data_IF_894084296447
#
_entry.id   IF_894084296447
#
_cell.length_a   1.000
_cell.length_b   1.000
_cell.length_c   1.000
_cell.angle_alpha   90.00
_cell.angle_beta   90.00
_cell.angle_gamma   90.00
#
_symmetry.space_group_name_H-M   'P 1'
#
loop_
_entity.id
_entity.type
_entity.pdbx_description
1 polymer ?
#
# COMPACT_ATOMS: atom_id res chain seq x y z
N UNK A 1 -79.33 -65.41 9.55
CA UNK A 1 -79.39 -66.12 8.00
C UNK A 1 -78.85 -64.73 6.89
N UNK A 2 -78.18 -64.66 6.43
CA UNK A 2 -77.37 -64.56 4.85
C UNK A 2 -77.82 -63.87 4.07
N UNK A 3 -76.92 -62.63 3.19
CA UNK A 3 -75.51 -63.11 2.68
C UNK A 3 -75.25 -61.93 2.03
N UNK A 4 -74.12 -61.25 2.43
CA UNK A 4 -73.36 -60.60 1.03
C UNK A 4 -73.54 -59.68 0.04
N UNK A 5 -72.80 -58.76 0.27
CA UNK A 5 -72.97 -57.54 -0.91
C UNK A 5 -71.36 -57.37 -1.21
N UNK A 6 -70.88 -57.41 -2.28
CA UNK A 6 -69.45 -57.33 -2.91
C UNK A 6 -69.06 -55.48 -2.77
N UNK A 7 -67.82 -55.57 -1.70
CA UNK A 7 -67.43 -54.17 -2.16
C UNK A 7 -66.97 -53.68 -3.69
N UNK A 8 -67.15 -52.86 -4.45
CA UNK A 8 -66.43 -52.25 -5.61
C UNK A 8 -65.25 -51.38 -5.45
N UNK A 9 -64.15 -52.15 -6.17
CA UNK A 9 -63.13 -50.86 -5.73
C UNK A 9 -62.79 -49.33 -6.46
N UNK A 10 -62.27 -48.79 -5.52
CA UNK A 10 -62.21 -47.34 -5.94
C UNK A 10 -60.52 -47.38 -6.09
N UNK A 11 -59.89 -46.97 -7.01
CA UNK A 11 -58.03 -46.67 -7.12
C UNK A 11 -57.89 -45.86 -6.46
N UNK A 12 -57.05 -45.97 -5.44
CA UNK A 12 -56.18 -44.81 -4.84
C UNK A 12 -54.85 -44.76 -5.38
N UNK A 13 -54.60 -43.94 -5.87
CA UNK A 13 -53.08 -43.68 -6.33
C UNK A 13 -52.14 -43.14 -5.06
N UNK A 14 -51.19 -43.87 -4.78
CA UNK A 14 -50.08 -43.40 -3.73
C UNK A 14 -49.43 -42.14 -4.22
N UNK A 15 -49.05 -41.37 -3.29
CA UNK A 15 -48.19 -40.23 -3.82
C UNK A 15 -46.47 -40.68 -3.81
N UNK A 16 -46.03 -40.81 -4.69
CA UNK A 16 -44.14 -40.36 -4.38
C UNK A 16 -44.01 -39.58 -3.89
N UNK A 17 -42.82 -40.61 -3.03
CA UNK A 17 -41.62 -39.91 -2.11
C UNK A 17 -40.76 -39.01 -3.39
N UNK A 18 -40.82 -37.64 -3.17
CA UNK A 18 -39.76 -36.89 -3.30
C UNK A 18 -38.68 -36.79 -2.31
N UNK A 19 -37.42 -37.84 -1.93
CA UNK A 19 -36.44 -37.52 -1.49
C UNK A 19 -35.53 -36.30 -1.30
N UNK A 20 -35.90 -35.30 -0.26
CA UNK A 20 -35.33 -34.06 -0.50
C UNK A 20 -34.18 -34.11 -0.17
N UNK A 21 -33.38 -33.22 -1.23
CA UNK A 21 -31.78 -32.73 -1.06
C UNK A 21 -31.79 -31.72 -0.21
N UNK A 22 -31.34 -32.11 1.16
CA UNK A 22 -31.01 -30.66 1.68
C UNK A 22 -29.95 -29.70 0.74
N UNK A 23 -30.71 -28.94 0.25
CA UNK A 23 -30.29 -27.35 -0.16
C UNK A 23 -29.22 -26.70 1.04
N UNK A 24 -27.72 -27.26 1.19
CA UNK A 24 -26.99 -26.58 1.77
C UNK A 24 -27.23 -24.99 1.79
N UNK A 25 -27.74 -23.84 2.66
CA UNK A 25 -27.93 -22.86 2.47
C UNK A 25 -26.54 -22.63 3.27
N UNK A 26 -25.20 -22.35 2.94
CA UNK A 26 -23.90 -21.72 4.14
C UNK A 26 -24.29 -20.86 4.80
N UNK A 27 -23.25 -21.03 5.88
CA UNK A 27 -23.35 -20.03 7.02
C UNK A 27 -24.02 -18.64 5.92
N UNK A 28 -25.22 -17.59 6.55
CA UNK A 28 -25.49 -16.59 6.12
C UNK A 28 -24.71 -15.75 6.42
N UNK A 29 -22.98 -15.39 5.94
CA UNK A 29 -22.42 -14.25 6.43
C UNK A 29 -22.95 -12.74 6.22
N UNK A 30 -23.52 -12.29 7.11
CA UNK A 30 -23.78 -10.72 7.01
C UNK A 30 -22.39 -10.06 5.89
N UNK A 31 -22.09 -9.89 4.91
CA UNK A 31 -21.31 -8.54 4.38
C UNK A 31 -21.26 -7.76 5.28
N UNK A 32 -20.14 -8.17 6.27
CA UNK A 32 -20.30 -6.55 7.62
C UNK A 32 -20.06 -5.38 6.37
N UNK A 33 -20.31 -3.98 5.86
CA UNK A 33 -19.85 -2.80 5.04
C UNK A 33 -19.08 -1.87 5.68
N UNK A 34 -17.75 -1.54 5.11
CA UNK A 34 -17.01 -0.54 5.97
C UNK A 34 -17.74 0.20 7.05
N UNK A 35 -18.92 0.64 6.65
CA UNK A 35 -20.06 1.37 7.35
C UNK A 35 -20.17 1.22 8.55
N UNK A 36 -20.44 -0.40 8.86
CA UNK A 36 -20.81 -0.70 9.86
C UNK A 36 -19.23 -1.07 10.92
N UNK A 37 -18.09 -1.29 10.60
CA UNK A 37 -16.93 -1.00 11.55
C UNK A 37 -16.76 -0.23 12.10
N UNK A 38 -16.61 -0.19 13.79
CA UNK A 38 -15.85 1.20 14.42
C UNK A 38 -15.12 2.12 13.66
N UNK A 39 -15.48 3.43 13.87
CA UNK A 39 -14.61 4.29 13.29
C UNK A 39 -13.47 4.70 13.67
N UNK A 40 -12.33 4.96 13.15
CA UNK A 40 -11.09 5.57 13.83
C UNK A 40 -11.61 6.95 14.37
N UNK A 41 -10.48 7.78 15.57
CA UNK A 41 -11.26 8.88 15.87
C UNK A 41 -10.17 9.82 15.66
N UNK A 42 -10.74 11.49 14.88
CA UNK A 42 -10.02 12.09 13.98
C UNK A 42 -8.97 13.07 15.37
N UNK A 43 -7.50 13.35 15.67
CA UNK A 43 -7.02 13.64 16.36
C UNK A 43 -5.97 15.27 15.55
N UNK A 44 -6.22 14.89 14.46
CA UNK A 44 -5.06 16.11 13.88
C UNK A 44 -6.40 17.12 12.58
N UNK A 45 -6.97 17.43 13.42
CA UNK A 45 -8.62 18.48 12.98
C UNK A 45 -8.22 19.55 11.70
N UNK A 46 -7.04 20.31 12.05
CA UNK A 46 -6.48 20.97 11.58
C UNK A 46 -6.12 20.58 10.25
N UNK A 47 -5.04 19.73 10.18
CA UNK A 47 -4.70 18.89 9.10
C UNK A 47 -5.78 18.24 8.22
N UNK A 48 -7.04 17.60 8.80
CA UNK A 48 -8.49 17.22 8.30
C UNK A 48 -9.19 18.16 7.47
N UNK A 49 -8.61 19.31 8.21
CA UNK A 49 -9.76 20.75 7.69
C UNK A 49 -8.89 20.97 6.05
N UNK A 50 -7.48 20.99 6.47
CA UNK A 50 -6.92 21.94 5.37
C UNK A 50 -6.88 19.83 4.18
N UNK A 51 -6.78 19.59 4.24
CA UNK A 51 -6.77 18.07 3.20
C UNK A 51 -8.38 18.39 2.34
N UNK A 52 -9.45 18.79 3.23
CA UNK A 52 -10.90 18.59 2.97
C UNK A 52 -10.70 19.92 1.89
N UNK A 53 -10.32 20.96 2.11
CA UNK A 53 -10.33 22.19 1.74
C UNK A 53 -9.50 22.41 0.09
N UNK A 54 -8.15 21.40 0.72
CA UNK A 54 -7.46 21.09 -0.33
C UNK A 54 -6.16 22.37 -0.28
N UNK A 55 -5.76 22.70 1.14
CA UNK A 55 -4.75 23.67 1.49
C UNK A 55 -3.60 22.97 1.88
N UNK A 56 -2.21 23.11 2.04
CA UNK A 56 -1.29 22.83 2.87
C UNK A 56 -1.99 22.66 4.37
N UNK A 57 -1.92 22.04 5.42
CA UNK A 57 -1.67 21.99 6.72
C UNK A 57 -1.04 22.39 7.20
N UNK A 58 -1.11 23.61 8.73
CA UNK A 58 -0.24 24.42 9.49
C UNK A 58 0.42 23.37 10.06
N UNK A 59 1.72 23.68 9.84
CA UNK A 59 2.70 23.27 11.02
C UNK A 59 2.36 22.94 12.50
N UNK A 60 2.32 21.70 13.48
CA UNK A 60 2.17 21.37 14.38
C UNK A 60 2.56 21.08 15.35
N UNK A 61 2.40 21.78 16.38
CA UNK A 61 3.28 20.86 17.59
C UNK A 61 2.13 19.97 17.78
N UNK A 62 2.61 18.15 18.06
CA UNK A 62 1.84 17.07 18.18
C UNK A 62 2.04 16.66 19.89
N UNK A 63 3.22 16.69 20.27
CA UNK A 63 3.90 16.77 21.35
C UNK A 63 5.21 17.66 22.05
N UNK A 64 5.27 17.79 23.37
CA UNK A 64 6.50 18.85 23.67
C UNK A 64 8.23 17.56 23.24
N UNK A 65 8.24 18.62 22.32
CA UNK A 65 9.81 18.23 21.48
C UNK A 65 9.34 17.36 20.03
N UNK A 66 8.08 16.93 19.88
CA UNK A 66 7.38 16.32 18.36
C UNK A 66 6.44 17.34 17.74
N UNK A 67 7.03 18.02 16.93
CA UNK A 67 6.94 18.83 15.46
C UNK A 67 6.38 18.09 13.78
N UNK A 68 4.86 18.20 13.45
CA UNK A 68 4.97 17.76 12.56
C UNK A 68 4.69 18.46 11.22
N UNK A 69 5.47 18.74 10.23
CA UNK A 69 5.42 19.87 8.65
C UNK A 69 5.08 19.05 7.94
N UNK A 70 3.84 19.69 7.62
CA UNK A 70 3.53 18.80 6.18
C UNK A 70 4.48 19.46 4.93
N UNK A 71 4.84 19.14 4.17
CA UNK A 71 6.04 19.17 3.11
C UNK A 71 5.34 18.62 2.08
N UNK A 72 5.10 19.80 0.89
CA UNK A 72 3.90 19.94 -0.46
C UNK A 72 4.71 18.80 -1.37
N UNK A 73 3.57 17.97 -1.77
CA UNK A 73 4.11 16.96 -3.08
C UNK A 73 3.42 17.25 -4.09
N UNK A 74 3.63 18.37 -5.05
CA UNK A 74 3.21 19.09 -6.15
C UNK A 74 2.64 18.26 -7.32
N UNK A 75 1.44 18.66 -8.02
CA UNK A 75 0.82 17.76 -8.67
C UNK A 75 0.53 16.28 -8.69
N UNK A 76 0.24 16.01 -7.38
CA UNK A 76 0.42 14.52 -7.17
C UNK A 76 -1.29 14.82 -6.01
N UNK A 77 -2.55 13.63 -6.16
CA UNK A 77 -3.65 13.51 -4.88
C UNK A 77 -3.61 13.78 -3.79
N UNK A 78 -2.70 13.24 -3.50
CA UNK A 78 -1.71 13.66 -1.64
C UNK A 78 -0.99 14.30 -1.11
N UNK A 79 -0.96 15.57 -2.50
CA UNK A 79 -0.72 16.90 -2.21
C UNK A 79 0.57 16.91 -1.02
N UNK A 80 0.53 16.51 -0.18
CA UNK A 80 1.71 16.62 0.96
C UNK A 80 2.09 15.55 1.84
N UNK A 81 3.61 15.45 2.39
CA UNK A 81 3.90 14.25 3.12
C UNK A 81 4.27 14.95 4.41
N UNK A 82 3.59 14.19 5.40
CA UNK A 82 4.25 14.81 6.64
C UNK A 82 5.42 14.34 7.41
N UNK A 83 6.29 15.25 7.19
CA UNK A 83 7.61 15.03 7.87
C UNK A 83 7.73 15.68 9.23
N UNK A 84 8.10 14.07 10.21
CA UNK A 84 7.99 14.37 11.92
C UNK A 84 9.15 14.88 12.38
N UNK A 85 9.16 15.94 13.25
CA UNK A 85 10.30 16.26 13.93
C UNK A 85 10.38 16.13 15.11
N UNK A 86 12.11 16.03 15.20
CA UNK A 86 11.89 15.69 17.22
C UNK A 86 13.26 16.21 17.40
N UNK A 87 13.36 16.60 18.63
CA UNK A 87 14.12 17.49 19.47
C UNK A 87 14.85 16.34 20.16
N UNK A 88 16.46 16.45 19.72
CA UNK A 88 17.03 15.56 20.61
C UNK A 88 18.76 16.54 21.08
N UNK A 89 19.16 15.95 22.12
CA UNK A 89 20.00 17.18 22.58
C UNK A 89 20.94 17.96 21.84
N UNK A 90 21.59 17.49 20.32
CA UNK A 90 22.50 18.15 19.49
C UNK A 90 21.51 19.32 18.25
N UNK A 91 20.40 18.86 18.43
CA UNK A 91 19.23 19.45 17.01
C UNK A 91 18.03 18.82 16.67
N UNK A 92 17.71 18.55 15.70
CA UNK A 92 16.86 17.86 15.40
C UNK A 92 16.89 16.11 14.55
N UNK A 93 16.33 15.83 14.54
CA UNK A 93 16.03 14.79 13.46
C UNK A 93 14.44 14.17 13.08
N UNK A 94 14.74 14.24 11.39
CA UNK A 94 13.41 14.00 10.82
C UNK A 94 13.19 12.66 10.30
N UNK A 95 11.77 12.49 10.73
CA UNK A 95 11.22 10.98 10.13
C UNK A 95 10.41 11.28 8.63
N UNK A 96 11.02 11.07 7.70
CA UNK A 96 11.11 10.85 6.02
C UNK A 96 11.53 12.48 6.10
N UNK A 97 11.25 13.09 4.60
CA UNK A 97 12.29 14.21 4.28
C UNK A 97 11.20 14.85 2.86
N UNK A 98 10.40 14.26 2.20
CA UNK A 98 10.15 15.17 1.40
C UNK A 98 10.09 15.02 -0.25
N UNK A 99 9.47 15.21 -1.30
CA UNK A 99 9.69 15.35 -2.89
C UNK A 99 10.26 16.32 -3.11
N UNK A 100 11.19 15.65 -4.10
CA UNK A 100 12.74 16.36 -4.05
C UNK A 100 12.60 17.56 -5.73
N UNK A 101 11.80 18.23 -5.08
CA UNK A 101 11.91 19.46 -5.58
C UNK A 101 12.01 20.78 -5.35
N UNK A 102 12.47 21.58 -5.51
CA UNK A 102 12.91 23.43 -5.12
C UNK A 102 11.64 23.65 -4.52
N UNK A 103 10.27 23.73 -4.52
CA UNK A 103 9.30 24.53 -3.99
C UNK A 103 8.84 23.50 -2.32
N UNK A 104 8.98 22.31 -2.25
CA UNK A 104 9.36 20.98 -1.36
C UNK A 104 10.28 21.13 -0.06
N UNK A 105 11.39 21.69 -1.23
CA UNK A 105 12.80 22.22 -0.08
C UNK A 105 12.44 23.40 0.62
N UNK A 106 11.83 24.35 0.02
CA UNK A 106 11.59 26.04 0.70
C UNK A 106 11.00 25.50 1.94
N UNK A 107 9.18 24.73 1.13
CA UNK A 107 8.35 24.56 2.15
C UNK A 107 8.78 24.07 3.44
N UNK A 108 9.99 22.79 3.32
CA UNK A 108 10.41 22.46 4.21
C UNK A 108 11.40 23.66 5.33
N UNK A 109 12.46 23.97 4.32
CA UNK A 109 12.84 25.33 5.22
C UNK A 109 12.13 26.28 6.40
N UNK A 110 11.20 26.67 5.39
CA UNK A 110 10.38 27.65 6.34
C UNK A 110 9.63 26.95 7.61
N UNK A 111 9.12 25.69 7.44
CA UNK A 111 8.45 24.73 8.22
C UNK A 111 9.63 24.71 9.56
N UNK A 112 10.31 24.57 9.16
CA UNK A 112 11.37 24.41 10.42
C UNK A 112 11.82 25.86 10.68
N UNK A 113 12.07 26.79 9.89
CA UNK A 113 12.08 28.20 10.68
C UNK A 113 11.40 28.24 12.10
N UNK A 114 9.73 28.34 11.05
CA UNK A 114 8.38 28.67 12.12
C UNK A 114 8.44 27.91 13.32
N UNK A 115 9.58 26.52 13.83
CA UNK A 115 9.58 25.81 15.01
C UNK A 115 10.93 26.57 15.46
N UNK A 116 11.26 27.43 15.08
CA UNK A 116 13.03 28.05 15.67
C UNK A 116 14.34 27.56 15.44
N UNK A 117 13.85 26.08 14.15
CA UNK A 117 14.97 25.48 13.78
C UNK A 117 15.68 25.86 12.37
N UNK A 118 16.46 25.49 11.94
CA UNK A 118 17.10 25.53 10.53
C UNK A 118 17.42 24.33 9.94
N UNK A 119 17.91 24.44 8.40
CA UNK A 119 18.27 22.84 8.08
C UNK A 119 19.45 22.55 8.85
N UNK A 120 20.28 23.04 8.90
CA UNK A 120 21.78 23.05 9.45
C UNK A 120 21.37 22.46 10.73
N UNK A 121 20.90 22.55 11.72
CA UNK A 121 20.02 22.09 12.88
C UNK A 121 19.97 20.48 12.66
N UNK A 122 19.83 20.13 11.56
CA UNK A 122 19.23 18.44 11.63
C UNK A 122 20.64 17.92 11.46
N UNK A 123 20.30 16.63 12.06
CA UNK A 123 21.52 15.71 12.56
C UNK A 123 20.91 14.32 12.10
N UNK A 124 20.11 14.00 11.55
CA UNK A 124 19.77 12.71 10.77
C UNK A 124 18.28 12.97 10.36
N UNK A 125 18.16 11.89 9.52
CA UNK A 125 17.11 11.65 8.89
C UNK A 125 16.97 9.92 8.90
N UNK A 126 15.73 9.96 9.69
CA UNK A 126 15.14 8.71 9.95
C UNK A 126 14.12 8.65 8.26
N UNK A 127 14.10 7.30 7.57
CA UNK A 127 13.52 7.09 6.58
C UNK A 127 12.29 6.08 6.70
N UNK A 128 11.58 5.77 6.70
CA UNK A 128 9.98 4.82 6.65
C UNK A 128 10.26 4.00 5.81
N UNK A 129 10.53 4.55 4.64
CA UNK A 129 10.67 3.67 3.26
C UNK A 129 11.31 4.41 1.92
N UNK A 130 11.77 3.59 0.96
CA UNK A 130 12.08 4.20 0.05
C UNK A 130 11.75 5.25 -0.93
N UNK A 131 10.27 5.45 -1.04
CA UNK A 131 9.42 6.10 -2.34
C UNK A 131 9.97 7.61 -2.25
N UNK A 132 9.75 8.13 -2.76
CA UNK A 132 10.29 9.92 -3.49
C UNK A 132 10.02 10.60 -2.51
N UNK A 133 8.72 10.49 -2.30
CA UNK A 133 8.07 11.39 -0.96
C UNK A 133 8.53 11.36 0.07
N UNK A 134 9.14 10.19 0.47
CA UNK A 134 9.58 9.90 1.72
C UNK A 134 11.36 10.20 1.69
N UNK A 135 11.82 9.71 0.97
CA UNK A 135 13.79 9.70 0.45
C UNK A 135 14.00 11.01 0.23
N UNK A 136 12.99 11.77 -1.12
CA UNK A 136 13.70 12.30 -1.97
C UNK A 136 14.66 13.60 -1.51
N UNK A 137 14.14 14.47 -0.57
CA UNK A 137 14.62 15.47 0.04
C UNK A 137 16.00 15.26 0.98
N UNK A 138 16.28 13.88 1.38
CA UNK A 138 17.26 13.72 2.44
C UNK A 138 18.44 14.00 2.25
N UNK A 139 19.15 13.44 0.71
CA UNK A 139 20.57 14.22 -0.14
C UNK A 139 20.88 14.94 0.43
N UNK A 140 19.72 16.16 -0.06
CA UNK A 140 20.06 17.74 -0.13
C UNK A 140 19.82 17.70 1.28
N UNK A 141 18.98 17.27 2.12
CA UNK A 141 19.68 17.75 3.61
C UNK A 141 20.93 17.35 4.06
N UNK A 142 21.06 16.30 4.05
CA UNK A 142 22.76 15.92 4.10
C UNK A 142 23.89 16.77 3.98
N UNK A 143 23.30 16.95 2.60
CA UNK A 143 24.21 18.03 2.03
C UNK A 143 24.52 19.49 2.36
N UNK A 144 23.30 19.67 2.62
CA UNK A 144 23.01 21.08 3.76
C UNK A 144 23.49 21.37 5.19
N UNK A 145 23.54 20.03 5.62
CA UNK A 145 23.45 19.52 7.74
C UNK A 145 24.56 18.96 7.61
N UNK A 146 25.00 17.88 7.05
CA UNK A 146 25.79 16.94 7.65
C UNK A 146 25.00 15.74 8.48
N UNK A 147 23.56 15.96 7.87
CA UNK A 147 23.29 14.25 8.82
C UNK A 147 23.30 13.35 7.93
N UNK A 148 23.42 12.68 8.76
CA UNK A 148 23.12 10.61 8.43
C UNK A 148 21.83 10.92 7.71
N UNK A 149 22.10 9.71 6.94
CA UNK A 149 20.03 9.11 6.38
C UNK A 149 20.23 7.92 6.84
N UNK A 150 19.32 7.31 8.16
CA UNK A 150 18.80 5.76 7.87
C UNK A 150 17.44 5.35 7.18
N UNK A 151 17.89 4.02 7.05
CA UNK A 151 16.74 3.28 6.45
C UNK A 151 16.97 1.82 6.82
N UNK A 152 15.78 1.05 6.64
CA UNK A 152 15.54 -0.47 6.44
C UNK A 152 16.58 -0.90 5.48
N UNK A 153 17.26 -2.22 6.00
CA UNK A 153 18.24 -2.48 5.08
C UNK A 153 17.81 -2.99 3.81
N UNK A 154 16.33 -3.49 3.14
CA UNK A 154 15.86 -4.18 2.10
C UNK A 154 15.31 -2.72 1.65
N UNK A 155 15.48 -1.85 1.62
CA UNK A 155 14.69 -0.15 0.67
C UNK A 155 16.20 0.55 0.38
N UNK A 156 17.12 0.25 2.01
CA UNK A 156 18.82 0.36 1.55
C UNK A 156 18.92 -0.03 0.16
N UNK A 157 19.02 -1.24 -0.23
CA UNK A 157 19.41 -1.83 -0.85
C UNK A 157 18.92 -1.83 -2.23
N UNK A 158 17.46 -1.29 -2.28
CA UNK A 158 17.13 -0.90 -3.62
C UNK A 158 17.47 -0.15 -4.30
N UNK A 159 17.77 0.92 -3.08
CA UNK A 159 18.45 2.35 -3.83
C UNK A 159 19.95 2.62 -3.70
N UNK A 160 20.60 1.29 -3.55
CA UNK A 160 22.34 1.28 -3.80
C UNK A 160 22.79 0.84 -5.15
N UNK A 161 21.95 1.09 -5.96
CA UNK A 161 22.11 0.57 -7.68
C UNK A 161 22.56 1.59 -8.61
N UNK A 162 23.55 2.22 -8.80
CA UNK A 162 23.43 2.90 -10.22
C UNK A 162 22.88 1.94 -11.20
N UNK A 163 21.55 2.21 -11.50
CA UNK A 163 20.63 1.55 -12.42
C UNK A 163 20.67 1.82 -13.55
N UNK A 164 21.18 1.94 -14.75
CA UNK A 164 21.02 2.04 -15.92
C UNK A 164 19.75 2.52 -16.17
N UNK A 165 19.46 3.64 -17.25
CA UNK A 165 18.02 4.49 -17.45
C UNK A 165 17.00 3.33 -18.47
N UNK A 166 18.26 2.87 -19.61
CA UNK A 166 17.78 1.56 -20.40
C UNK A 166 17.78 0.52 -19.71
N UNK A 167 18.52 0.16 -18.89
CA UNK A 167 17.86 -0.97 -18.54
C UNK A 167 16.85 -0.95 -17.39
N UNK A 168 16.47 0.04 -16.47
CA UNK A 168 15.32 -0.06 -15.93
C UNK A 168 13.80 0.05 -16.97
N UNK A 169 13.94 0.93 -18.01
CA UNK A 169 13.14 1.20 -18.62
C UNK A 169 13.17 -0.44 -19.49
N UNK A 170 13.69 -0.91 -20.06
CA UNK A 170 13.58 -2.87 -20.12
C UNK A 170 12.85 -3.31 -19.23
N UNK A 171 12.91 -3.25 -18.04
CA UNK A 171 12.86 -4.29 -16.88
C UNK A 171 11.48 -3.98 -16.73
N UNK A 172 10.87 -2.04 -16.71
CA UNK A 172 9.60 -1.69 -16.96
C UNK A 172 9.01 -2.33 -18.31
N UNK A 173 9.06 -2.40 -19.52
CA UNK A 173 8.80 -3.04 -20.80
C UNK A 173 8.50 -4.48 -20.28
N UNK A 174 9.04 -4.93 -19.99
CA UNK A 174 9.46 -6.58 -19.99
C UNK A 174 7.80 -7.15 -18.98
N UNK A 175 8.01 -6.08 -17.57
CA UNK A 175 6.86 -6.28 -16.57
C UNK A 175 5.23 -5.91 -17.24
N UNK A 176 5.31 -4.87 -18.26
CA UNK A 176 4.31 -4.77 -19.02
C UNK A 176 3.98 -5.88 -19.50
N UNK A 177 4.09 -6.34 -20.74
CA UNK A 177 4.41 -7.41 -21.66
C UNK A 177 4.17 -8.45 -20.89
N UNK A 178 4.80 -8.99 -19.69
CA UNK A 178 4.11 -9.82 -18.73
C UNK A 178 3.29 -9.74 -18.12
N UNK A 179 2.40 -8.91 -17.90
CA UNK A 179 0.84 -8.30 -17.67
C UNK A 179 0.23 -8.04 -18.75
N UNK A 180 0.19 -8.55 -19.90
CA UNK A 180 -0.47 -8.34 -20.95
C UNK A 180 -0.97 -7.00 -21.78
N UNK A 181 -0.25 -6.39 -21.58
CA UNK A 181 -0.27 -4.77 -21.78
C UNK A 181 -0.26 -4.47 -23.52
N UNK A 182 -1.35 -3.95 -24.01
CA UNK A 182 -1.25 -4.14 -25.95
C UNK A 182 -0.05 -3.08 -26.05
N UNK A 183 0.76 -3.45 -27.33
CA UNK A 183 1.46 -2.50 -27.54
C UNK A 183 0.79 -1.26 -28.25
N UNK A 184 -0.44 -1.04 -28.26
CA UNK A 184 -1.16 0.46 -28.05
C UNK A 184 -1.11 0.86 -26.71
N UNK A 185 -0.99 0.57 -25.38
CA UNK A 185 -1.24 1.52 -24.36
C UNK A 185 0.31 1.55 -23.54
N UNK A 186 1.27 0.29 -24.19
CA UNK A 186 3.11 0.84 -23.66
C UNK A 186 3.48 1.93 -23.59
N UNK A 187 3.03 3.05 -24.73
CA UNK A 187 4.00 4.45 -24.49
C UNK A 187 3.21 5.40 -23.56
N UNK A 188 1.89 4.77 -22.73
CA UNK A 188 1.80 5.46 -21.39
C UNK A 188 1.58 5.18 -20.24
N UNK A 189 2.18 4.06 -20.22
CA UNK A 189 2.54 3.10 -19.00
C UNK A 189 4.11 2.55 -18.92
N UNK A 190 4.49 3.32 -19.92
CA UNK A 190 6.17 3.36 -19.63
C UNK A 190 6.82 4.60 -18.94
N UNK A 191 7.70 4.18 -17.88
CA UNK A 191 8.73 4.89 -17.14
C UNK A 191 9.64 5.93 -18.00
N UNK A 192 9.78 6.78 -18.34
CA UNK A 192 10.39 7.14 -19.76
C UNK A 192 11.82 7.75 -18.88
N UNK A 193 12.89 8.24 -19.36
CA UNK A 193 14.65 8.59 -18.89
C UNK A 193 14.25 9.89 -18.23
N UNK A 194 13.22 10.67 -18.60
CA UNK A 194 13.13 12.33 -17.42
C UNK A 194 12.31 11.49 -16.24
N UNK A 195 10.94 10.81 -16.19
CA UNK A 195 10.73 10.19 -14.84
C UNK A 195 11.80 9.32 -13.91
N UNK A 196 12.71 8.42 -14.46
CA UNK A 196 13.67 7.88 -13.95
C UNK A 196 14.77 9.04 -13.41
N UNK A 197 14.84 10.07 -14.49
CA UNK A 197 16.11 10.93 -13.47
C UNK A 197 15.35 11.73 -11.78
N UNK A 198 14.20 11.37 -11.73
CA UNK A 198 13.04 11.66 -10.88
C UNK A 198 13.55 10.52 -9.83
N UNK A 199 13.60 9.61 -10.02
CA UNK A 199 13.91 8.03 -9.23
C UNK A 199 15.71 8.04 -9.07
N UNK A 200 16.48 8.69 -9.89
CA UNK A 200 17.79 8.27 -9.84
C UNK A 200 18.70 8.97 -9.08
N UNK A 201 18.10 10.49 -8.68
CA UNK A 201 18.29 11.27 -7.45
C UNK A 201 18.01 10.49 -6.18
N UNK A 202 17.83 9.62 -5.82
CA UNK A 202 17.26 8.94 -4.71
C UNK A 202 18.87 8.88 -3.52
N UNK A 203 19.00 9.56 -2.92
CA UNK A 203 20.29 9.69 -1.85
C UNK A 203 20.73 8.06 -0.74
N UNK A 204 21.92 7.21 -1.26
CA UNK A 204 21.82 6.11 -0.20
C UNK A 204 22.19 6.38 0.95
N UNK A 205 21.63 5.48 1.51
CA UNK A 205 21.57 5.17 3.29
C UNK A 205 22.94 5.50 3.82
N UNK A 206 23.33 6.06 5.33
CA UNK A 206 24.50 6.12 5.59
C UNK A 206 24.62 5.01 6.58
N UNK A 207 23.35 4.40 7.23
CA UNK A 207 23.55 3.32 8.00
C UNK A 207 21.85 2.72 8.00
N UNK A 208 21.96 1.45 8.13
CA UNK A 208 21.04 0.61 7.92
C UNK A 208 19.88 0.54 9.67
N UNK A 209 18.44 0.49 9.51
CA UNK A 209 17.96 0.47 10.48
C UNK A 209 17.20 -1.34 10.64
N UNK A 210 16.91 -1.57 11.70
CA UNK A 210 16.62 -2.90 11.62
C UNK A 210 15.28 -3.03 12.89
N UNK A 211 14.50 -4.06 12.67
CA UNK A 211 13.25 -4.32 14.02
C UNK A 211 13.91 -4.07 15.39
N UNK A 212 13.16 -3.36 16.29
CA UNK A 212 13.66 -3.44 17.75
C UNK A 212 14.13 -2.32 17.97
N UNK A 213 15.10 -1.59 16.65
CA UNK A 213 16.12 -0.57 17.03
C UNK A 213 15.67 0.36 17.62
N UNK A 214 16.33 0.87 18.46
CA UNK A 214 16.24 2.62 18.97
C UNK A 214 17.43 3.51 18.35
N UNK A 215 16.94 4.40 17.06
CA UNK A 215 17.91 4.68 16.10
C UNK A 215 18.54 5.41 16.17
N UNK A 216 17.83 6.66 17.39
CA UNK A 216 18.07 7.85 18.11
C UNK A 216 18.73 7.77 19.25
N UNK A 217 20.35 8.66 18.87
CA UNK A 217 21.27 8.89 19.65
C UNK A 217 20.46 9.98 20.84
N UNK A 218 20.65 9.63 21.91
CA UNK A 218 19.87 9.93 23.19
C UNK A 218 18.23 10.51 22.88
N UNK A 219 17.39 9.58 22.31
CA UNK A 219 16.20 10.05 22.39
C UNK A 219 15.82 7.96 22.28
N UNK A 220 16.47 7.65 23.46
CA UNK A 220 16.08 6.00 23.30
C UNK A 220 14.37 5.46 23.32
N UNK A 221 13.42 6.36 23.54
CA UNK A 221 12.28 5.93 23.41
C UNK A 221 11.85 5.58 22.18
N UNK A 222 12.39 5.88 21.26
CA UNK A 222 12.11 5.75 19.71
C UNK A 222 12.65 4.67 19.39
N UNK A 223 11.35 3.44 19.00
CA UNK A 223 11.79 2.00 18.55
C UNK A 223 11.21 1.87 17.07
N UNK A 224 12.10 1.22 16.23
CA UNK A 224 11.73 0.87 14.97
C UNK A 224 10.73 -0.35 14.82
N UNK A 225 9.92 -0.45 14.00
CA UNK A 225 9.17 -1.55 13.90
C UNK A 225 9.07 -2.32 12.21
N UNK A 226 9.71 -3.15 11.69
CA UNK A 226 9.44 -3.35 10.52
C UNK A 226 8.25 -3.77 10.15
N UNK A 227 7.68 -3.83 9.00
CA UNK A 227 6.25 -3.32 8.45
C UNK A 227 6.65 -3.71 6.91
N UNK A 228 6.78 -4.30 6.92
CA UNK A 228 7.23 -4.72 5.36
C UNK A 228 5.72 -4.97 4.27
N UNK A 229 5.31 -4.96 3.61
CA UNK A 229 4.62 -4.93 2.22
C UNK A 229 4.51 -4.18 1.16
N UNK A 230 4.72 -2.63 2.03
CA UNK A 230 4.32 -1.22 0.80
C UNK A 230 5.49 -1.09 0.55
N UNK A 231 6.65 -1.21 0.67
CA UNK A 231 8.07 -1.60 0.60
C UNK A 231 8.44 -2.72 1.15
N UNK A 232 9.55 -3.39 0.16
CA UNK A 232 10.33 -5.01 1.31
C UNK A 232 11.13 -4.00 2.21
N UNK A 233 11.34 -3.27 2.85
CA UNK A 233 11.82 -2.53 4.23
C UNK A 233 11.24 -1.50 4.54
N UNK A 234 9.97 -1.26 4.49
CA UNK A 234 8.95 -0.37 5.13
C UNK A 234 9.25 -0.38 6.36
N UNK A 235 9.55 0.57 7.49
CA UNK A 235 9.04 0.10 8.61
C UNK A 235 8.42 1.73 9.44
N UNK A 236 7.83 1.48 10.76
CA UNK A 236 6.65 2.64 11.72
C UNK A 236 8.00 2.99 12.57
N UNK A 237 7.91 4.03 13.32
CA UNK A 237 8.34 4.42 14.43
C UNK A 237 7.57 4.40 15.77
N UNK A 238 7.59 3.64 16.65
CA UNK A 238 6.93 3.87 18.07
C UNK A 238 8.01 4.93 18.66
N UNK A 239 7.36 6.10 19.44
CA UNK A 239 7.31 6.82 20.56
C UNK A 239 6.53 6.08 21.60
N UNK A 240 7.70 5.56 22.53
CA UNK A 240 7.08 5.06 23.97
C UNK A 240 6.96 6.03 24.50
N UNK A 241 7.65 7.29 24.67
CA UNK A 241 7.44 7.95 25.97
C UNK A 241 6.18 9.09 25.92
N UNK A 242 6.06 9.38 24.48
CA UNK A 242 4.80 9.86 24.01
C UNK A 242 3.16 9.38 23.58
N UNK A 243 3.58 8.09 23.78
CA UNK A 243 2.44 6.72 23.15
C UNK A 243 1.90 7.46 21.45
N UNK A 244 3.16 7.77 20.64
CA UNK A 244 2.63 8.02 19.56
C UNK A 244 3.39 6.65 18.56
N UNK A 245 2.33 6.34 17.47
CA UNK A 245 3.11 5.80 16.22
C UNK A 245 3.44 6.51 14.71
N UNK A 246 4.64 6.46 14.53
CA UNK A 246 4.29 7.18 12.97
C UNK A 246 4.57 5.76 12.26
N UNK A 247 3.31 5.87 11.59
CA UNK A 247 2.97 5.00 10.76
C UNK A 247 3.67 4.51 8.97
N UNK A 248 4.02 5.70 8.75
CA UNK A 248 4.40 5.97 7.39
C UNK A 248 3.15 5.59 6.54
N UNK A 249 3.42 5.11 5.34
CA UNK A 249 3.18 4.50 4.86
C UNK A 249 2.02 2.95 4.81
N UNK A 250 2.16 2.79 6.12
CA UNK A 250 1.97 1.39 6.61
C UNK A 250 -0.26 1.43 6.68
N UNK A 251 -0.05 2.51 7.46
CA UNK A 251 -1.84 2.66 8.24
C UNK A 251 -1.63 4.12 7.52
N UNK A 252 -3.48 4.69 7.01
CA UNK A 252 -3.43 5.62 6.68
C UNK A 252 -4.78 5.94 6.74
N UNK A 253 -5.42 7.33 6.91
CA UNK A 253 -6.47 7.26 8.02
C UNK A 253 -7.78 7.03 6.75
N UNK A 254 -7.88 7.42 5.83
CA UNK A 254 -8.97 7.07 5.11
C UNK A 254 -8.62 6.18 3.51
N UNK A 255 -7.40 6.51 3.06
CA UNK A 255 -6.74 5.06 1.92
C UNK A 255 -5.58 4.03 2.46
N UNK A 256 -6.02 2.88 1.48
CA UNK A 256 -5.12 1.96 1.39
C UNK A 256 -3.58 2.60 1.05
N UNK A 257 -2.40 1.59 1.69
CA UNK A 257 -1.33 2.41 0.33
C UNK A 257 -1.42 1.57 -0.21
N UNK A 258 -0.14 1.71 -1.35
CA UNK A 258 -0.23 1.56 -2.48
C UNK A 258 0.55 -0.24 -2.03
N UNK A 259 -0.19 -1.55 -2.46
CA UNK A 259 0.67 -2.77 -2.34
C UNK A 259 0.99 -3.22 -3.53
N UNK A 260 2.28 -3.22 -4.25
CA UNK A 260 2.32 -3.59 -5.72
C UNK A 260 3.55 -4.49 -5.69
N UNK A 261 3.83 -5.37 -6.76
CA UNK A 261 5.13 -6.93 -7.20
C UNK A 261 5.96 -5.81 -8.02
N UNK A 262 6.92 -5.17 -7.05
CA UNK A 262 7.72 -4.54 -8.33
C UNK A 262 8.62 -5.63 -8.85
N UNK A 263 9.14 -4.92 -10.41
CA UNK A 263 9.70 -6.10 -11.04
C UNK A 263 11.16 -6.92 -10.89
N UNK A 264 11.41 -6.94 -9.55
CA UNK A 264 12.67 -7.03 -8.81
C UNK A 264 12.22 -8.02 -7.45
N UNK A 265 10.85 -8.18 -7.29
CA UNK A 265 10.35 -8.42 -6.23
C UNK A 265 9.86 -10.15 -6.77
N UNK A 266 10.31 -11.34 -5.92
CA UNK A 266 9.50 -12.53 -5.80
C UNK A 266 9.12 -12.54 -4.41
N UNK A 267 7.76 -12.07 -4.42
CA UNK A 267 7.04 -12.97 -3.05
C UNK A 267 5.72 -12.40 -3.22
N UNK A 268 5.26 -12.54 -2.00
CA UNK A 268 3.55 -11.80 -1.43
C UNK A 268 3.77 -10.79 -1.11
N UNK A 269 3.49 -9.41 -1.67
CA UNK A 269 4.12 -8.47 -1.11
C UNK A 269 2.49 -8.24 -0.37
N UNK A 270 1.36 -8.52 -0.87
CA UNK A 270 -0.03 -8.25 -0.36
C UNK A 270 -0.08 -8.98 0.89
N UNK A 271 0.51 -10.40 1.11
CA UNK A 271 0.33 -11.33 2.37
C UNK A 271 1.20 -11.04 3.29
N UNK A 272 2.24 -10.32 3.11
CA UNK A 272 3.00 -9.55 3.90
C UNK A 272 2.95 -8.46 4.65
N UNK A 273 2.63 -7.45 3.54
CA UNK A 273 1.33 -6.52 3.72
C UNK A 273 0.47 -6.69 4.89
N UNK A 274 -0.29 -7.88 5.05
CA UNK A 274 -1.84 -8.26 6.35
C UNK A 274 -0.99 -8.82 7.11
N UNK A 275 0.64 -9.78 6.57
CA UNK A 275 0.55 -10.21 8.52
C UNK A 275 1.32 -8.88 9.20
N UNK A 276 1.60 -7.96 9.01
CA UNK A 276 2.85 -6.83 9.13
C UNK A 276 1.91 -6.38 9.68
N UNK A 277 0.43 -5.74 8.87
CA UNK A 277 -0.62 -5.15 9.74
C UNK A 277 -1.37 -5.91 10.78
N UNK A 278 -1.64 -7.19 10.72
CA UNK A 278 -2.54 -8.10 11.96
C UNK A 278 -1.19 -8.00 13.22
N UNK A 279 0.41 -7.91 12.78
CA UNK A 279 1.29 -8.31 13.76
C UNK A 279 1.02 -6.78 14.82
N UNK A 280 0.61 -5.75 14.45
CA UNK A 280 0.38 -4.32 15.32
C UNK A 280 -1.22 -4.26 15.66
N UNK A 281 -1.71 -5.21 15.28
CA UNK A 281 -2.95 -5.99 16.82
C UNK A 281 -2.83 -5.42 18.12
N UNK A 282 -3.77 -4.71 18.51
CA UNK A 282 -3.51 -4.33 20.27
C UNK A 282 -1.94 -3.67 20.82
N UNK A 283 -1.44 -2.92 20.11
CA UNK A 283 -0.06 -2.06 20.67
C UNK A 283 -0.88 -0.45 21.02
N UNK A 284 -2.40 -0.30 20.44
CA UNK A 284 -2.76 0.61 21.23
C UNK A 284 -2.08 1.60 21.47
N UNK A 285 -1.68 2.68 20.61
CA UNK A 285 -1.15 3.87 20.23
C UNK A 285 -1.98 5.43 20.90
N UNK A 286 -1.43 6.04 21.87
CA UNK A 286 -2.70 7.19 21.73
C UNK A 286 -3.06 8.02 20.32
N UNK A 287 -2.28 8.00 19.68
CA UNK A 287 -2.15 9.25 18.44
C UNK A 287 -1.44 8.32 17.61
N UNK A 288 -1.82 8.17 16.07
CA UNK A 288 -1.02 7.46 15.00
C UNK A 288 -0.59 9.21 14.11
N UNK A 289 0.37 9.11 13.28
CA UNK A 289 0.72 9.90 12.94
C UNK A 289 1.27 9.14 11.40
N UNK A 290 0.22 9.52 10.75
CA UNK A 290 0.84 8.58 9.13
C UNK A 290 1.21 10.00 8.47
N UNK A 291 1.93 9.28 7.35
CA UNK A 291 3.12 10.23 6.21
C UNK A 291 1.75 11.27 5.39
N UNK A 292 0.73 10.54 5.22
CA UNK A 292 -0.55 11.05 4.73
C UNK A 292 -1.64 11.65 5.07
N UNK A 293 -2.54 12.69 4.61
CA UNK A 293 -3.79 12.65 5.22
C UNK A 293 -3.47 13.80 6.78
N UNK A 294 -4.03 13.08 7.76
CA UNK A 294 -4.43 13.53 9.05
C UNK A 294 -4.29 12.66 9.80
N UNK A 295 -3.73 13.12 10.87
CA UNK A 295 -3.67 12.30 12.36
C UNK A 295 -4.56 11.69 12.62
N UNK A 296 -4.93 10.39 13.36
CA UNK A 296 -5.81 9.65 13.87
C UNK A 296 -6.40 8.84 15.42
N UNK A 297 -6.66 8.40 16.05
CA UNK A 297 -6.49 7.38 17.11
C UNK A 297 -7.30 6.11 16.57
N UNK A 298 -7.35 5.19 17.31
CA UNK A 298 -8.52 3.57 16.81
C UNK A 298 -7.49 2.78 15.89
N UNK A 299 -6.17 2.10 16.12
CA UNK A 299 -5.26 1.32 15.46
C UNK A 299 -6.44 0.29 14.83
N UNK A 300 -6.55 -0.36 16.14
CA UNK A 300 -7.50 -1.77 15.36
C UNK A 300 -8.60 -1.95 14.71
N UNK A 301 -9.13 -0.33 14.72
CA UNK A 301 -10.55 -0.82 13.94
C UNK A 301 -9.64 0.08 12.76
N UNK A 302 -8.81 0.81 12.73
CA UNK A 302 -8.23 0.81 11.16
C UNK A 302 -7.77 -0.21 10.50
N UNK A 303 -7.01 -1.23 11.02
CA UNK A 303 -6.44 -2.18 10.54
C UNK A 303 -8.11 -2.92 9.68
N UNK A 304 -8.66 -3.67 10.99
CA UNK A 304 -10.28 -3.68 10.55
C UNK A 304 -10.44 -3.45 9.03
N UNK A 305 -10.77 -1.89 9.19
CA UNK A 305 -11.07 -1.55 7.93
C UNK A 305 -10.25 -2.01 6.52
N UNK A 306 -9.06 -1.96 7.14
CA UNK A 306 -8.00 -2.34 5.87
C UNK A 306 -7.65 -3.85 5.18
N UNK A 307 -8.08 -4.74 6.36
CA UNK A 307 -8.23 -6.15 6.27
C UNK A 307 -9.74 -6.44 5.36
N UNK A 308 -10.72 -5.98 5.78
CA UNK A 308 -12.51 -5.80 5.02
C UNK A 308 -11.93 -5.47 3.73
N UNK A 309 -11.54 -3.79 3.26
CA UNK A 309 -11.21 -3.85 1.73
C UNK A 309 -10.24 -4.90 0.98
N UNK A 310 -9.11 -5.01 1.59
CA UNK A 310 -8.18 -6.34 0.94
C UNK A 310 -8.68 -7.38 0.57
N UNK A 311 -10.04 -8.46 1.54
CA UNK A 311 -10.95 -9.41 1.61
C UNK A 311 -12.17 -9.13 0.00
N UNK A 312 -12.51 -7.71 0.31
CA UNK A 312 -13.43 -7.26 -0.49
C UNK A 312 -12.93 -6.78 -2.13
N UNK A 313 -11.52 -6.60 -2.37
CA UNK A 313 -10.54 -6.41 -3.67
C UNK A 313 -10.34 -8.21 -3.89
N UNK A 314 -9.88 -8.97 -3.10
CA UNK A 314 -9.38 -10.51 -2.90
C UNK A 314 -10.63 -10.83 -3.68
N UNK A 315 -11.81 -10.45 -3.33
CA UNK A 315 -12.93 -11.39 -3.55
C UNK A 315 -13.00 -10.85 -5.30
N UNK A 316 -13.30 -9.86 -5.34
CA UNK A 316 -13.55 -8.58 -6.71
C UNK A 316 -12.52 -9.53 -7.93
N UNK A 317 -11.52 -9.49 -7.44
CA UNK A 317 -10.35 -9.91 -8.55
C UNK A 317 -10.06 -11.39 -8.93
N UNK A 318 -10.67 -12.18 -7.63
CA UNK A 318 -11.25 -13.76 -7.69
C UNK A 318 -12.27 -14.01 -8.88
N UNK A 319 -13.75 -13.30 -8.70
CA UNK A 319 -14.75 -13.17 -9.54
C UNK A 319 -14.74 -12.60 -10.86
N UNK A 320 -13.60 -11.21 -10.84
CA UNK A 320 -13.39 -11.68 -12.61
C UNK A 320 -12.48 -12.64 -13.54
N UNK A 321 -11.24 -13.39 -12.36
CA UNK A 321 -10.70 -14.31 -13.37
C UNK A 321 -11.77 -15.59 -13.44
N UNK A 322 -12.84 -16.02 -12.69
CA UNK A 322 -13.96 -17.20 -12.49
C UNK A 322 -14.62 -16.65 -13.72
N UNK A 323 -15.04 -15.39 -14.21
CA UNK A 323 -15.88 -14.83 -15.37
C UNK A 323 -14.67 -15.10 -16.46
N UNK A 324 -13.36 -14.35 -16.88
CA UNK A 324 -12.79 -14.39 -17.68
C UNK A 324 -11.40 -15.11 -17.51
N UNK A 325 -11.38 -17.03 -17.56
CA UNK A 325 -10.59 -17.91 -17.73
C UNK A 325 -9.77 -17.49 -18.40
N UNK A 326 -8.44 -17.20 -17.96
CA UNK A 326 -7.15 -17.22 -19.30
C UNK A 326 -6.61 -15.72 -19.66
N UNK A 327 -7.63 -14.64 -18.85
CA UNK A 327 -7.50 -13.45 -19.07
C UNK A 327 -5.52 -13.11 -18.02
N UNK A 328 -5.01 -12.24 -18.90
CA UNK A 328 -3.83 -11.42 -18.47
C UNK A 328 -4.12 -10.27 -17.11
N UNK A 329 -3.24 -10.28 -16.28
CA UNK A 329 -3.38 -8.94 -15.53
C UNK A 329 -3.77 -7.80 -15.82
N UNK A 330 -3.46 -7.21 -17.29
CA UNK A 330 -4.14 -6.07 -17.70
C UNK A 330 -5.72 -6.10 -17.85
N UNK A 331 -5.58 -7.23 -18.64
CA UNK A 331 -7.43 -7.88 -19.01
C UNK A 331 -8.30 -7.86 -17.50
N UNK A 332 -7.51 -8.41 -16.30
CA UNK A 332 -8.20 -8.32 -15.24
C UNK A 332 -8.21 -7.12 -14.58
N UNK A 333 -7.38 -6.05 -14.62
CA UNK A 333 -7.36 -4.80 -14.21
C UNK A 333 -8.35 -4.28 -14.61
N UNK A 334 -8.91 -4.13 -15.87
CA UNK A 334 -9.69 -3.34 -16.66
C UNK A 334 -11.34 -3.55 -16.40
N UNK A 335 -11.37 -4.73 -16.00
CA UNK A 335 -12.46 -5.09 -14.97
C UNK A 335 -12.77 -5.20 -13.76
N UNK A 336 -11.81 -4.69 -12.74
CA UNK A 336 -12.15 -4.25 -11.52
C UNK A 336 -12.80 -3.00 -11.49
N UNK A 337 -13.62 -2.83 -10.22
CA UNK A 337 -14.06 -1.15 -9.81
C UNK A 337 -12.85 -0.50 -9.47
N UNK A 338 -12.45 1.27 -10.04
CA UNK A 338 -11.88 1.90 -9.69
C UNK A 338 -12.62 3.22 -9.31
N UNK A 339 -12.08 3.93 -8.30
CA UNK A 339 -13.05 5.26 -8.04
C UNK A 339 -12.94 6.28 -9.07
N UNK A 340 -12.81 6.06 -10.34
CA UNK A 340 -12.57 7.48 -11.10
C UNK A 340 -13.39 6.32 -12.61
N UNK A 341 -13.25 4.87 -12.98
CA UNK A 341 -13.38 3.95 -13.89
C UNK A 341 -12.13 3.78 -14.54
N UNK A 342 -11.87 2.80 -15.08
CA UNK A 342 -10.70 2.05 -15.71
C UNK A 342 -10.44 3.31 -16.92
N UNK A 343 -11.37 3.71 -17.62
CA UNK A 343 -11.30 4.67 -18.69
C UNK A 343 -10.43 5.82 -18.19
N UNK A 344 -10.72 6.51 -17.18
CA UNK A 344 -10.20 7.77 -16.16
C UNK A 344 -9.04 7.31 -15.73
N UNK A 345 -8.43 6.43 -15.33
CA UNK A 345 -7.30 5.52 -14.95
C UNK A 345 -6.43 5.89 -15.88
N UNK A 346 -5.23 6.77 -16.45
CA UNK A 346 -4.67 6.61 -17.01
C UNK A 346 -3.33 6.71 -16.78
N UNK A 347 -2.01 6.51 -17.32
CA UNK A 347 -0.95 6.90 -17.07
C UNK A 347 -0.09 6.02 -16.05
N UNK A 348 0.34 6.84 -14.97
CA UNK A 348 1.24 5.96 -13.92
C UNK A 348 0.02 5.84 -12.88
N UNK A 349 -1.16 5.97 -12.88
CA UNK A 349 -2.19 6.05 -12.06
C UNK A 349 -3.10 4.11 -12.49
N UNK A 350 -3.01 4.02 -14.03
CA UNK A 350 -3.20 2.71 -14.37
C UNK A 350 -1.87 1.61 -14.48
N UNK A 351 -0.83 2.16 -14.25
CA UNK A 351 0.36 1.22 -13.80
C UNK A 351 0.16 1.08 -12.21
N UNK A 352 0.07 2.01 -11.60
CA UNK A 352 -0.31 1.23 -10.13
C UNK A 352 -1.28 0.33 -9.93
N UNK A 353 -2.34 0.68 -10.57
CA UNK A 353 -4.01 -0.38 -10.61
C UNK A 353 -3.24 -1.40 -10.79
N UNK A 354 -2.45 -1.84 -12.02
CA UNK A 354 -2.22 -3.04 -12.37
C UNK A 354 -1.13 -3.45 -11.24
N UNK A 355 -0.24 -3.07 -10.89
CA UNK A 355 0.43 -3.32 -9.56
C UNK A 355 -0.06 -3.88 -8.51
N UNK A 356 -1.05 -3.39 -8.00
CA UNK A 356 -2.09 -3.32 -7.01
C UNK A 356 -2.59 -4.96 -7.57
N UNK A 357 -3.36 -4.80 -8.58
CA UNK A 357 -4.17 -6.28 -9.25
C UNK A 357 -3.30 -7.28 -9.33
N UNK A 358 -1.93 -7.25 -9.70
CA UNK A 358 -1.18 -8.17 -9.40
C UNK A 358 -0.53 -8.58 -7.88
N UNK A 359 -0.64 -7.90 -7.33
CA UNK A 359 -0.53 -8.22 -5.64
C UNK A 359 -1.32 -9.41 -4.91
N UNK A 360 -2.86 -8.45 -5.96
CA UNK A 360 -3.83 -9.37 -5.25
C UNK A 360 -4.06 -10.49 -6.05
N UNK A 361 -3.30 -10.77 -7.19
CA UNK A 361 -3.99 -12.25 -7.53
C UNK A 361 -2.56 -13.27 -7.53
N UNK A 362 -1.14 -12.72 -6.84
CA UNK A 362 -0.19 -13.18 -6.69
C UNK A 362 -0.48 -13.80 -4.86
N UNK A 363 -1.08 -13.22 -4.23
CA UNK A 363 -1.44 -13.43 -2.84
C UNK A 363 -2.88 -14.48 -2.90
N UNK A 364 -3.70 -14.72 -4.06
CA UNK A 364 -4.75 -15.29 -4.25
C UNK A 364 -3.85 -17.00 -4.82
N UNK A 365 -3.26 -16.89 -5.84
CA UNK A 365 -1.85 -17.60 -6.46
C UNK A 365 -1.11 -18.53 -5.35
N UNK A 366 -0.80 -17.98 -4.11
CA UNK A 366 -0.67 -18.43 -3.03
C UNK A 366 -1.62 -19.00 -1.95
N UNK A 367 -2.95 -18.45 -1.92
CA UNK A 367 -3.93 -19.21 -1.46
C UNK A 367 -3.99 -20.33 -1.92
N UNK A 368 -3.48 -21.01 -3.34
CA UNK A 368 -3.93 -21.66 -4.15
C UNK A 368 -5.65 -21.72 -4.65
N UNK A 369 -6.09 -20.69 -4.79
CA UNK A 369 -7.48 -19.93 -5.60
C UNK A 369 -7.14 -20.17 -6.89
N UNK A 370 -6.18 -19.50 -7.54
CA UNK A 370 -6.15 -19.03 -8.78
C UNK A 370 -4.57 -19.77 -9.18
N UNK A 371 -4.30 -20.27 -10.74
CA UNK A 371 -3.01 -20.21 -11.00
C UNK A 371 -2.73 -19.70 -12.28
N UNK A 372 -1.06 -19.30 -12.38
CA UNK A 372 -1.07 -18.94 -13.61
C UNK A 372 -0.77 -20.12 -14.51
N UNK A 373 -1.22 -19.83 -15.90
CA UNK A 373 -0.75 -20.83 -17.01
C UNK A 373 -0.12 -19.85 -18.45
N UNK A 374 1.13 -19.38 -18.17
CA UNK A 374 1.83 -17.90 -19.03
C UNK A 374 1.19 -18.51 -20.87
N UNK A 375 0.78 -17.66 -21.71
CA UNK A 375 0.69 -17.55 -22.72
C UNK A 375 1.84 -17.38 -23.93
N UNK A 376 1.96 -17.07 -25.08
CA UNK A 376 2.92 -16.60 -25.99
C UNK A 376 2.24 -15.03 -25.78
N UNK A 377 3.28 -14.27 -25.11
CA UNK A 377 3.34 -12.67 -25.84
C UNK A 377 3.70 -12.18 -26.75
N UNK A 378 4.54 -11.58 -26.55
CA UNK A 378 5.19 -10.32 -27.42
C UNK A 378 6.62 -10.71 -26.96
N UNK A 379 7.45 -10.45 -28.89
CA UNK A 379 8.82 -10.60 -28.83
C UNK A 379 9.62 -9.18 -28.40
N UNK A 380 10.38 -8.93 -27.32
CA UNK A 380 10.90 -7.77 -26.62
C UNK A 380 12.67 -7.91 -27.14
N UNK A 381 13.09 -7.34 -27.42
CA UNK A 381 14.68 -7.75 -27.50
C UNK A 381 15.29 -9.04 -27.93
N UNK A 382 14.32 -9.68 -29.31
CA UNK A 382 14.48 -11.11 -29.54
C UNK A 382 14.29 -12.21 -29.15
N UNK A 383 13.52 -12.20 -27.87
CA UNK A 383 13.25 -13.08 -26.94
C UNK A 383 11.28 -13.37 -27.19
N UNK A 384 10.82 -14.52 -26.98
CA UNK A 384 9.63 -14.32 -26.55
C UNK A 384 9.56 -13.91 -25.06
N UNK A 385 8.67 -12.53 -25.07
CA UNK A 385 8.52 -12.93 -23.68
C UNK A 385 7.01 -13.48 -22.80
N UNK A 386 6.56 -14.17 -22.22
CA UNK A 386 5.21 -15.32 -21.71
C UNK A 386 4.41 -14.07 -21.16
N UNK A 387 3.33 -13.91 -21.66
CA UNK A 387 2.20 -13.12 -21.08
C UNK A 387 1.67 -13.98 -19.60
N UNK A 388 1.20 -13.76 -18.77
CA UNK A 388 0.67 -14.32 -17.72
C UNK A 388 -0.84 -14.27 -18.21
N UNK A 389 -1.93 -15.76 -17.46
CA UNK A 389 -3.12 -15.69 -18.14
C UNK A 389 -3.56 -16.78 -16.73
N UNK A 390 -4.05 -16.11 -15.95
CA UNK A 390 -4.67 -16.86 -14.40
C UNK A 390 -6.27 -17.68 -15.05
N UNK A 391 -6.02 -18.59 -14.25
CA UNK A 391 -7.21 -19.63 -14.12
C UNK A 391 -7.99 -19.50 -12.99
N UNK A 392 -8.75 -20.09 -12.42
CA UNK A 392 -9.47 -20.79 -11.27
C UNK A 392 -8.41 -21.54 -10.97
N UNK A 393 -7.90 -22.42 -9.98
CA UNK A 393 -7.56 -23.45 -9.37
C UNK A 393 -8.97 -24.54 -9.80
N UNK A 394 -8.19 -25.48 -9.90
CA UNK A 394 -9.22 -26.70 -9.74
C UNK A 394 -9.94 -27.34 -8.66
N UNK A 395 -10.89 -27.15 -7.76
CA UNK A 395 -11.51 -27.61 -6.80
C UNK A 395 -11.04 -29.55 -6.66
N UNK A 396 -9.98 -29.10 -5.48
CA UNK A 396 -9.21 -30.99 -5.89
C UNK A 396 -10.64 -31.40 -4.70
#
# INVERSE_FOLDING_TARGET
MWRHERKRSRTRRRPRRHNGIPRFEGPRHRTVTVTELPRITVTGHLQKEAWRVRELPPVELVRPGVWSIPVIFPNNPLRSVNVDVFEVPGGIVLVDAGWPVDEAWANLNEGLESIGFSITDVEGVLVTHNHADHLGLAGRIRDASGAWIAMHELDAREVDFDVDPEIFKRAGETWLIKSGVEASDMPSLIIDAGQFVEFAKIPKADRTIVDGERPLPGATHIRTLWTPGHSPGHVCFIDEKNNLLLSGDHVLPRISPHISVHPREHGDPLGTYIDSLNAMLGMNPEEILPAHEYRFSGLDERIAQMNLHHEDRLAEVLASINEHPGASTYEISSKLTWSHGWENTQGMLRRAAMGETLAHIVHLDRRGLVRNQPRDGQMHQGELVQTDAWFPAALS
#
